data_IF_343971742791
#
_entry.id   IF_343971742791
#
_cell.length_a   1.000
_cell.length_b   1.000
_cell.length_c   1.000
_cell.angle_alpha   90.00
_cell.angle_beta   90.00
_cell.angle_gamma   90.00
#
_symmetry.space_group_name_H-M   'P 1'
#
loop_
_entity.id
_entity.type
_entity.pdbx_description
1 polymer ?
#
# COMPACT_ATOMS: atom_id res chain seq x y z
N UNK A 1 -6.75 -8.80 -16.53
CA UNK A 1 -7.30 -8.81 -15.20
C UNK A 1 -6.47 -9.54 -14.13
N UNK A 2 -6.25 -10.71 -14.17
CA UNK A 2 -5.06 -11.54 -13.20
C UNK A 2 -3.89 -10.70 -12.77
N UNK A 3 -3.12 -9.95 -13.55
CA UNK A 3 -1.62 -9.65 -13.50
C UNK A 3 -1.83 -8.44 -12.18
N UNK A 4 -2.70 -7.73 -12.04
CA UNK A 4 -2.54 -6.58 -10.99
C UNK A 4 -2.95 -7.07 -9.47
N UNK A 5 -3.00 -8.63 -9.28
CA UNK A 5 -3.53 -9.08 -7.84
C UNK A 5 -2.20 -9.71 -7.65
N UNK A 6 -1.10 -9.49 -7.75
CA UNK A 6 -0.03 -10.71 -7.23
C UNK A 6 0.42 -9.87 -6.22
N UNK A 7 1.09 -10.77 -4.87
CA UNK A 7 1.92 -10.04 -4.09
C UNK A 7 3.32 -9.06 -4.34
N UNK A 8 3.67 -9.70 -5.50
CA UNK A 8 4.87 -8.70 -6.03
C UNK A 8 4.31 -7.01 -6.45
N UNK A 9 2.88 -7.19 -6.41
CA UNK A 9 2.49 -5.26 -6.69
C UNK A 9 2.88 -4.42 -6.09
N UNK A 10 2.39 -4.96 -4.60
CA UNK A 10 1.83 -4.17 -3.37
C UNK A 10 2.76 -4.79 -2.45
N UNK A 11 3.56 -5.83 -2.20
CA UNK A 11 4.78 -5.59 -1.41
C UNK A 11 6.01 -4.59 -1.04
N UNK A 12 6.02 -3.92 0.26
CA UNK A 12 7.23 -3.58 0.37
C UNK A 12 8.50 -3.55 -0.64
N UNK A 13 9.48 -3.52 -1.28
CA UNK A 13 10.55 -3.81 -1.67
C UNK A 13 11.79 -3.10 -1.41
N UNK A 14 13.34 -3.82 -1.10
CA UNK A 14 14.28 -3.69 -0.40
C UNK A 14 13.84 -3.73 1.07
N UNK A 15 13.79 -5.33 1.38
CA UNK A 15 13.58 -5.15 2.79
C UNK A 15 14.94 -5.43 3.49
N UNK A 16 15.23 -4.90 4.56
CA UNK A 16 16.19 -4.99 5.53
C UNK A 16 16.22 -6.49 5.77
N UNK A 17 17.64 -7.40 5.77
CA UNK A 17 17.62 -8.35 6.27
C UNK A 17 18.93 -8.71 7.36
N UNK A 18 18.79 -9.71 7.72
CA UNK A 18 19.56 -9.38 8.81
C UNK A 18 20.29 -11.29 8.69
N UNK A 19 21.57 -11.61 9.04
CA UNK A 19 22.19 -12.81 8.81
C UNK A 19 21.94 -13.23 9.99
N UNK A 20 22.16 -15.11 10.04
CA UNK A 20 21.31 -15.78 11.39
C UNK A 20 22.71 -15.61 11.96
N UNK A 21 24.01 -15.01 11.73
CA UNK A 21 25.34 -14.66 12.43
C UNK A 21 25.29 -13.69 12.93
N UNK A 22 24.06 -12.63 13.48
CA UNK A 22 23.44 -11.31 13.89
C UNK A 22 23.91 -11.28 15.18
N UNK A 23 23.83 -10.11 16.14
CA UNK A 23 24.29 -10.21 17.34
C UNK A 23 22.87 -9.56 17.81
N UNK A 24 22.30 -10.30 18.83
CA UNK A 24 20.87 -9.32 19.11
C UNK A 24 21.38 -7.53 19.64
N UNK A 25 22.42 -7.41 19.68
CA UNK A 25 22.43 -6.26 20.24
C UNK A 25 22.81 -5.14 18.65
N UNK A 26 22.97 -5.73 17.79
CA UNK A 26 23.13 -5.21 15.88
C UNK A 26 21.78 -5.24 15.80
N UNK A 27 20.76 -5.75 16.46
CA UNK A 27 19.21 -6.20 16.18
C UNK A 27 18.56 -5.07 17.06
N UNK A 28 18.80 -4.80 18.54
CA UNK A 28 18.50 -3.78 18.50
C UNK A 28 18.85 -2.00 18.18
N UNK A 29 20.20 -2.35 17.93
CA UNK A 29 19.96 -0.92 17.23
C UNK A 29 19.88 -0.80 16.02
N UNK A 30 19.43 -1.50 14.84
CA UNK A 30 18.69 -1.94 13.40
C UNK A 30 16.98 -1.15 13.92
N UNK A 31 16.42 -1.92 15.13
CA UNK A 31 15.07 -1.43 15.58
C UNK A 31 15.12 -0.27 15.86
N UNK A 32 16.04 0.75 16.54
CA UNK A 32 16.59 1.89 16.45
C UNK A 32 16.35 2.89 16.07
N UNK A 33 17.49 2.30 14.63
CA UNK A 33 17.70 3.34 13.58
C UNK A 33 16.81 3.17 12.54
N UNK A 34 16.02 2.04 12.30
CA UNK A 34 14.71 1.40 11.16
C UNK A 34 13.77 2.29 11.61
N UNK A 35 13.79 1.99 12.76
CA UNK A 35 11.81 1.65 13.09
C UNK A 35 10.93 0.44 13.37
N UNK A 36 11.60 -0.54 12.41
CA UNK A 36 11.39 -2.19 11.71
C UNK A 36 11.08 -2.45 13.24
N UNK A 37 9.95 -3.33 13.53
CA UNK A 37 9.95 -4.81 14.92
C UNK A 37 10.19 -5.85 14.56
N UNK A 38 11.12 -6.36 13.40
CA UNK A 38 11.45 -7.50 13.19
C UNK A 38 11.81 -7.46 11.62
N UNK A 39 13.08 -8.34 11.42
CA UNK A 39 13.75 -8.39 10.02
C UNK A 39 13.30 -9.90 9.74
N UNK A 40 13.56 -10.44 8.42
CA UNK A 40 13.82 -11.82 7.68
C UNK A 40 15.30 -12.18 7.84
N UNK A 41 15.59 -13.25 8.40
CA UNK A 41 16.73 -13.78 8.27
C UNK A 41 16.93 -14.93 7.29
N UNK A 42 18.32 -14.73 6.84
CA UNK A 42 19.04 -15.20 5.37
C UNK A 42 20.22 -15.76 6.14
N UNK A 43 20.54 -17.01 5.58
CA UNK A 43 21.78 -17.38 5.77
C UNK A 43 22.97 -17.33 4.58
N UNK A 44 24.24 -17.91 4.71
CA UNK A 44 25.19 -17.51 3.59
C UNK A 44 24.88 -17.56 2.05
N UNK A 45 24.18 -18.45 1.51
CA UNK A 45 23.23 -18.58 0.25
C UNK A 45 22.19 -17.60 -0.01
N UNK A 46 21.72 -16.93 0.73
CA UNK A 46 20.56 -15.75 0.71
C UNK A 46 19.60 -16.30 0.87
N UNK A 47 19.42 -17.38 1.27
CA UNK A 47 18.03 -18.12 1.55
C UNK A 47 17.48 -18.18 3.05
N UNK A 48 16.06 -17.76 2.84
CA UNK A 48 15.59 -16.98 4.18
C UNK A 48 15.31 -18.54 5.22
N UNK A 49 16.03 -18.58 6.68
CA UNK A 49 15.82 -19.12 6.96
C UNK A 49 14.67 -19.00 8.34
N UNK A 50 15.08 -17.98 8.61
CA UNK A 50 14.17 -17.17 9.78
C UNK A 50 13.91 -16.15 9.71
N UNK A 51 12.91 -15.34 10.96
CA UNK A 51 12.12 -14.30 11.49
C UNK A 51 13.04 -14.20 12.91
N UNK A 52 13.04 -13.08 12.84
CA UNK A 52 13.30 -12.23 14.49
C UNK A 52 12.80 -10.82 14.67
N UNK A 53 12.57 -10.96 15.54
CA UNK A 53 11.43 -9.48 15.91
C UNK A 53 11.67 -8.70 17.52
N UNK A 54 11.09 -7.63 17.68
CA UNK A 54 12.01 -7.23 19.13
C UNK A 54 11.17 -7.89 20.09
N UNK A 55 9.93 -8.33 19.86
CA UNK A 55 9.57 -9.54 20.92
C UNK A 55 10.33 -10.72 21.23
N UNK A 56 11.20 -11.17 19.98
CA UNK A 56 11.90 -12.50 20.37
C UNK A 56 12.51 -11.78 21.33
N UNK A 57 13.88 -10.68 20.97
CA UNK A 57 14.71 -10.30 22.35
C UNK A 57 14.26 -10.15 23.87
N UNK A 58 12.93 -10.08 23.85
CA UNK A 58 12.56 -9.73 24.70
C UNK A 58 11.99 -11.20 25.76
N UNK A 59 11.62 -11.77 25.45
CA UNK A 59 10.94 -13.10 25.50
C UNK A 59 11.92 -14.46 25.29
N UNK A 60 12.83 -14.11 24.80
CA UNK A 60 13.82 -15.70 24.59
C UNK A 60 14.82 -15.29 25.34
N UNK A 61 15.82 -16.34 25.94
CA UNK A 61 16.96 -15.95 26.61
C UNK A 61 18.10 -15.37 25.69
N UNK A 62 18.87 -14.57 25.92
CA UNK A 62 19.98 -13.93 25.26
C UNK A 62 21.19 -14.95 24.88
N UNK A 63 21.27 -14.74 23.76
CA UNK A 63 22.23 -15.40 23.16
C UNK A 63 23.37 -15.13 22.52
N UNK A 64 24.49 -15.64 21.68
CA UNK A 64 25.51 -14.88 21.15
C UNK A 64 25.27 -14.04 19.73
N UNK A 65 24.46 -15.32 19.02
CA UNK A 65 24.23 -14.84 17.64
C UNK A 65 21.98 -14.67 18.08
N UNK A 66 21.31 -14.26 16.78
CA UNK A 66 20.50 -14.98 16.55
C UNK A 66 19.58 -15.77 16.06
N UNK A 67 20.57 -16.60 15.50
CA UNK A 67 20.40 -18.14 15.10
C UNK A 67 19.64 -18.63 16.08
N UNK A 68 19.69 -19.10 17.64
CA UNK A 68 19.37 -19.52 18.43
C UNK A 68 17.96 -18.59 19.05
N UNK A 69 17.81 -17.55 18.82
CA UNK A 69 16.27 -16.93 18.95
C UNK A 69 15.83 -16.83 17.85
N UNK A 70 15.80 -16.63 16.52
CA UNK A 70 14.85 -16.89 15.80
C UNK A 70 13.83 -17.17 15.74
N UNK A 71 12.60 -16.89 15.01
CA UNK A 71 11.52 -18.21 14.66
C UNK A 71 11.65 -18.87 13.29
N UNK A 72 11.51 -20.63 13.00
CA UNK A 72 12.22 -20.92 11.98
C UNK A 72 11.39 -21.49 11.61
N UNK A 73 10.28 -21.51 12.16
CA UNK A 73 9.05 -22.06 11.27
C UNK A 73 8.32 -20.56 10.44
N UNK A 74 8.92 -20.37 9.53
CA UNK A 74 8.50 -19.39 8.54
C UNK A 74 7.47 -20.13 7.09
N UNK A 75 6.56 -19.11 7.58
CA UNK A 75 5.67 -18.28 6.05
C UNK A 75 6.11 -17.59 5.27
N UNK A 76 6.21 -17.72 3.83
CA UNK A 76 6.45 -16.89 3.00
C UNK A 76 5.24 -16.45 1.79
N UNK A 77 5.67 -16.03 1.32
CA UNK A 77 4.79 -15.40 0.21
C UNK A 77 5.69 -15.48 -1.51
N UNK A 78 5.30 -16.25 -2.18
CA UNK A 78 5.55 -16.48 -3.50
C UNK A 78 5.34 -15.10 -4.03
N UNK A 79 6.39 -14.74 -5.07
CA UNK A 79 5.81 -13.00 -5.62
C UNK A 79 4.92 -12.88 -6.41
N UNK A 80 4.37 -13.74 -7.32
CA UNK A 80 3.56 -14.59 -8.00
C UNK A 80 2.07 -14.99 -7.14
N UNK A 81 1.90 -15.11 -5.96
CA UNK A 81 0.41 -15.62 -4.86
C UNK A 81 -0.06 -14.17 -5.62
N UNK A 82 -1.44 -14.62 -5.24
CA UNK A 82 -2.37 -13.78 -4.85
C UNK A 82 -2.43 -12.85 -3.82
N UNK A 83 -2.84 -11.76 -3.74
CA UNK A 83 -3.28 -10.82 -2.14
C UNK A 83 -3.70 -11.46 -2.06
N UNK A 84 -5.44 -12.29 -2.21
CA UNK A 84 -6.42 -13.21 -1.14
C UNK A 84 -5.99 -14.04 -0.60
N UNK A 85 -5.17 -15.12 -1.60
CA UNK A 85 -4.48 -16.03 -0.66
C UNK A 85 -3.10 -16.10 -0.07
N UNK A 86 -2.75 -14.35 0.25
CA UNK A 86 -1.39 -14.47 1.35
C UNK A 86 -2.57 -13.80 2.24
N UNK A 87 -3.48 -13.33 1.89
CA UNK A 87 -4.48 -12.44 3.06
C UNK A 87 -4.71 -13.73 3.86
N UNK A 88 -5.47 -14.76 3.62
CA UNK A 88 -5.95 -16.21 4.00
C UNK A 88 -4.97 -16.51 4.88
N UNK A 89 -3.80 -17.16 3.92
CA UNK A 89 -2.59 -17.58 4.70
C UNK A 89 -2.46 -16.80 6.05
N UNK A 90 -2.29 -15.46 6.22
CA UNK A 90 -1.85 -14.46 7.38
C UNK A 90 -3.08 -14.69 8.13
N UNK A 91 -4.56 -14.53 7.85
CA UNK A 91 -5.31 -15.14 8.65
C UNK A 91 -5.45 -16.13 9.47
N UNK A 92 -5.40 -17.36 8.67
CA UNK A 92 -5.22 -18.74 9.48
C UNK A 92 -3.98 -19.05 10.12
N UNK A 93 -2.92 -18.23 10.04
CA UNK A 93 -1.72 -18.71 11.17
C UNK A 93 -1.78 -17.22 11.77
N UNK A 94 -2.61 -16.31 12.06
CA UNK A 94 -2.32 -15.55 12.77
C UNK A 94 -1.31 -14.80 12.94
N UNK A 95 -0.72 -14.75 11.39
CA UNK A 95 0.32 -13.65 11.66
C UNK A 95 0.29 -12.29 10.65
N UNK A 96 0.74 -11.00 10.92
CA UNK A 96 0.39 -9.76 10.12
C UNK A 96 1.67 -9.68 8.91
N UNK A 97 2.72 -9.89 8.74
CA UNK A 97 3.35 -10.25 7.43
C UNK A 97 3.96 -10.97 6.86
N UNK A 98 4.54 -11.24 5.81
CA UNK A 98 5.02 -12.36 5.26
C UNK A 98 6.60 -11.74 4.30
N UNK A 99 7.51 -12.17 4.71
CA UNK A 99 8.06 -12.12 3.96
C UNK A 99 8.30 -12.80 2.45
N UNK A 100 8.57 -11.89 0.94
CA UNK A 100 7.72 -12.64 -0.26
C UNK A 100 9.41 -12.95 -0.55
N UNK A 101 9.54 -13.54 -1.35
CA UNK A 101 10.56 -14.35 -2.17
C UNK A 101 10.35 -14.69 -3.53
N UNK A 102 11.28 -15.04 -4.51
CA UNK A 102 11.42 -15.62 -5.78
C UNK A 102 12.19 -16.54 -5.90
N UNK A 103 12.27 -17.07 -7.01
CA UNK A 103 13.25 -18.75 -7.03
C UNK A 103 14.54 -18.54 -7.00
N UNK A 104 15.41 -17.03 -7.23
CA UNK A 104 16.21 -16.82 -7.78
C UNK A 104 17.33 -16.16 -6.60
N UNK A 105 16.53 -14.88 -6.17
CA UNK A 105 16.84 -14.06 -5.07
C UNK A 105 16.89 -14.02 -3.85
N UNK A 106 15.97 -14.77 -2.98
CA UNK A 106 16.06 -14.98 -1.60
C UNK A 106 14.58 -14.24 -1.64
N UNK A 107 15.07 -13.67 -0.21
CA UNK A 107 13.96 -11.92 0.68
C UNK A 107 13.75 -11.46 -0.79
N UNK A 108 13.09 -11.20 -1.17
CA UNK A 108 12.60 -9.93 -2.26
C UNK A 108 11.86 -8.11 -1.92
N UNK A 109 10.93 -8.83 -0.93
CA UNK A 109 9.98 -7.88 -0.42
C UNK A 109 9.21 -8.38 0.90
N UNK A 110 8.48 -7.39 1.52
CA UNK A 110 7.67 -7.82 2.80
C UNK A 110 6.10 -7.17 2.22
N UNK A 111 5.46 -8.51 2.28
CA UNK A 111 4.13 -7.82 2.21
C UNK A 111 3.15 -7.79 4.11
N UNK A 112 2.57 -6.94 4.56
CA UNK A 112 1.94 -6.86 5.79
C UNK A 112 0.25 -6.35 5.26
N UNK A 113 -0.42 -6.66 6.27
CA UNK A 113 -1.93 -6.48 6.54
C UNK A 113 -2.39 -5.44 6.06
N UNK A 114 -1.18 -4.38 5.93
CA UNK A 114 -1.63 -2.79 5.26
C UNK A 114 -1.67 -3.06 4.12
N UNK A 115 -0.63 -3.50 3.91
CA UNK A 115 -0.67 -3.51 1.75
C UNK A 115 -1.63 -4.75 1.23
N UNK A 116 -2.20 -5.46 2.22
CA UNK A 116 -3.13 -6.22 1.94
C UNK A 116 -4.58 -5.40 1.72
N UNK A 117 -4.04 -4.85 2.99
CA UNK A 117 -5.92 -3.12 2.78
C UNK A 117 -5.55 -2.46 1.66
N UNK A 118 -4.29 -2.15 1.49
CA UNK A 118 -4.06 -0.74 0.22
C UNK A 118 -5.01 -1.61 -0.80
N UNK A 119 -4.17 -2.76 -1.42
CA UNK A 119 -4.46 -3.65 -2.23
C UNK A 119 -5.65 -3.95 -2.97
N UNK A 120 -6.50 -3.97 -1.71
CA UNK A 120 -8.20 -3.80 -1.85
C UNK A 120 -8.51 -2.11 -2.34
N UNK A 121 -8.08 -1.32 -2.28
CA UNK A 121 -8.70 0.13 -2.24
C UNK A 121 -8.02 0.47 -4.10
N UNK A 122 -6.63 -0.66 -4.75
CA UNK A 122 -6.52 0.12 -5.57
C UNK A 122 -7.20 0.52 -7.00
N UNK A 123 -8.53 0.03 -7.12
CA UNK A 123 -9.76 0.34 -7.69
C UNK A 123 -10.78 0.38 -7.37
N UNK A 124 -12.02 1.30 -8.09
CA UNK A 124 -13.27 1.55 -7.30
C UNK A 124 -14.30 0.97 -7.75
N UNK A 125 -14.58 -0.70 -7.41
CA UNK A 125 -15.49 -1.38 -7.77
C UNK A 125 -16.77 -1.38 -6.59
N UNK A 126 -18.14 -1.19 -7.13
CA UNK A 126 -18.82 -1.05 -6.59
C UNK A 126 -18.43 -2.58 -5.16
N UNK A 127 -18.49 -3.81 -5.45
CA UNK A 127 -17.97 -4.72 -4.75
C UNK A 127 -16.97 -4.36 -3.86
N UNK A 128 -16.01 -3.69 -3.87
CA UNK A 128 -14.61 -3.33 -2.90
C UNK A 128 -15.41 -2.46 -1.98
N UNK A 129 -15.95 -1.15 -2.23
CA UNK A 129 -16.94 -0.49 -1.51
C UNK A 129 -17.48 -1.36 -0.21
N UNK A 130 -18.20 -1.82 -0.76
CA UNK A 130 -18.90 -3.09 0.36
C UNK A 130 -18.30 -4.06 0.92
N UNK A 131 -17.14 -4.56 0.13
CA UNK A 131 -16.18 -5.39 1.74
C UNK A 131 -15.54 -4.53 2.61
N UNK A 132 -15.00 -3.71 2.05
CA UNK A 132 -14.31 -2.53 3.14
C UNK A 132 -15.63 -2.05 4.17
N UNK A 133 -16.62 -1.40 3.72
CA UNK A 133 -18.05 -0.97 4.44
C UNK A 133 -18.24 -2.34 5.65
N UNK A 134 -18.17 -3.48 5.00
CA UNK A 134 -18.46 -4.82 5.99
C UNK A 134 -17.32 -4.59 7.20
N UNK A 135 -16.19 -4.64 6.35
CA UNK A 135 -14.75 -4.73 7.54
C UNK A 135 -15.18 -3.36 8.81
N UNK A 136 -15.36 -2.35 8.28
CA UNK A 136 -15.32 -1.45 9.41
C UNK A 136 -16.84 -1.67 10.30
N UNK A 137 -17.37 -1.94 9.46
CA UNK A 137 -18.73 -2.79 10.46
C UNK A 137 -18.08 -3.68 11.19
N UNK A 138 -17.71 -4.25 11.07
CA UNK A 138 -16.73 -5.61 12.39
C UNK A 138 -16.19 -5.41 12.97
N UNK A 139 -14.76 -4.47 12.65
CA UNK A 139 -13.88 -4.10 13.22
C UNK A 139 -14.44 -3.25 14.45
N UNK A 140 -15.06 -2.17 14.21
CA UNK A 140 -16.26 -1.30 15.21
C UNK A 140 -17.60 -1.32 15.63
N UNK A 141 -17.94 -2.82 15.70
CA UNK A 141 -18.97 -3.49 15.63
C UNK A 141 -20.25 -1.52 15.37
N UNK A 142 -20.10 -1.71 14.68
CA UNK A 142 -21.27 -0.32 14.07
C UNK A 142 -22.22 -0.97 12.98
N UNK A 143 -22.75 0.20 12.86
CA UNK A 143 -23.23 0.00 11.18
C UNK A 143 -23.36 1.34 10.20
N UNK A 144 -23.40 0.62 9.08
CA UNK A 144 -22.67 1.90 7.92
C UNK A 144 -24.15 1.86 7.11
N UNK A 145 -24.26 3.46 6.37
CA UNK A 145 -24.98 3.54 4.98
C UNK A 145 -23.96 3.98 4.00
N UNK A 146 -24.29 3.35 2.69
CA UNK A 146 -23.64 3.55 1.37
C UNK A 146 -24.52 4.19 0.65
N UNK A 147 -24.21 5.83 0.46
CA UNK A 147 -25.08 6.59 -0.30
C UNK A 147 -23.87 6.88 -1.75
N UNK A 148 -23.73 7.02 -3.06
CA UNK A 148 -23.15 8.02 -4.12
C UNK A 148 -24.24 9.40 -4.17
N UNK A 149 -22.97 10.44 -4.05
CA UNK A 149 -23.31 11.84 -4.10
C UNK A 149 -21.83 12.54 -4.72
N UNK A 150 -22.66 13.75 -4.93
CA UNK A 150 -21.33 15.25 -5.69
C UNK A 150 -21.10 15.61 -4.25
N UNK A 151 -19.39 15.16 -4.02
CA UNK A 151 -18.77 15.47 -2.59
C UNK A 151 -17.93 16.73 -2.98
N UNK A 152 -18.37 18.30 -2.01
CA UNK A 152 -17.61 19.20 -2.07
C UNK A 152 -15.66 18.77 -1.94
N UNK A 153 -15.03 19.17 -3.13
CA UNK A 153 -13.65 18.61 -2.81
C UNK A 153 -13.10 19.76 -1.31
N UNK A 154 -12.97 20.54 -1.20
CA UNK A 154 -12.97 21.50 0.18
C UNK A 154 -13.04 20.66 0.96
N UNK A 155 -14.00 20.00 1.56
CA UNK A 155 -14.40 19.39 2.86
C UNK A 155 -13.73 17.64 3.16
N UNK A 156 -12.89 17.39 1.92
CA UNK A 156 -12.00 16.19 1.85
C UNK A 156 -10.82 16.46 2.77
N UNK A 157 -10.59 14.94 3.85
CA UNK A 157 -9.41 15.07 3.93
C UNK A 157 -8.79 14.11 3.77
N UNK A 158 -7.34 14.25 2.86
CA UNK A 158 -6.55 13.59 2.35
C UNK A 158 -5.88 12.72 3.77
N UNK A 159 -5.69 11.34 3.61
CA UNK A 159 -5.20 10.17 4.18
C UNK A 159 -3.21 9.81 3.64
N UNK A 160 -3.26 10.29 2.18
CA UNK A 160 -1.69 10.44 1.82
C UNK A 160 -1.35 11.78 1.49
N UNK A 161 0.18 11.77 2.21
CA UNK A 161 0.83 12.93 2.60
C UNK A 161 1.57 13.64 0.73
N UNK A 162 1.55 12.99 -0.32
CA UNK A 162 2.52 12.47 -1.69
C UNK A 162 1.84 12.10 -2.78
N UNK A 163 2.18 12.84 -4.21
CA UNK A 163 1.15 12.18 -4.93
C UNK A 163 2.40 12.33 -6.49
N UNK A 164 2.48 11.80 -7.00
CA UNK A 164 3.20 11.74 -8.04
C UNK A 164 2.94 12.39 -9.26
N UNK A 165 3.05 13.17 -9.91
CA UNK A 165 2.78 14.18 -10.90
C UNK A 165 2.23 13.69 -12.47
N UNK A 166 3.11 12.26 -12.88
CA UNK A 166 2.65 11.15 -13.75
C UNK A 166 1.25 10.60 -13.85
N UNK A 167 0.87 10.01 -12.48
CA UNK A 167 -0.03 9.63 -12.32
C UNK A 167 -1.32 10.37 -12.22
N UNK A 168 -1.17 11.64 -11.90
CA UNK A 168 -1.97 13.33 -12.18
C UNK A 168 -2.56 13.15 -13.15
N UNK A 169 -1.18 13.32 -14.08
CA UNK A 169 -1.63 13.56 -15.61
C UNK A 169 -2.81 13.00 -16.42
N UNK A 170 -2.96 11.37 -15.87
CA UNK A 170 -3.34 10.53 -16.66
C UNK A 170 -4.94 10.56 -16.27
N UNK A 171 -5.46 11.38 -14.49
CA UNK A 171 -6.91 11.05 -13.89
C UNK A 171 -7.23 12.29 -14.50
N UNK A 172 -6.37 13.62 -14.50
CA UNK A 172 -6.74 14.51 -15.17
C UNK A 172 -7.63 14.50 -16.49
N UNK A 173 -6.75 13.94 -17.28
CA UNK A 173 -7.89 13.26 -18.49
C UNK A 173 -8.91 12.74 -18.58
N UNK A 174 -8.77 11.38 -17.67
CA UNK A 174 -10.03 10.83 -16.90
C UNK A 174 -11.40 11.54 -16.63
N UNK A 175 -11.45 12.38 -16.16
CA UNK A 175 -12.07 13.37 -15.60
C UNK A 175 -12.32 14.33 -16.45
N UNK A 176 -11.60 14.85 -17.24
CA UNK A 176 -12.26 16.10 -18.62
C UNK A 176 -12.85 15.32 -19.84
N UNK A 177 -12.86 14.29 -19.43
CA UNK A 177 -13.50 13.39 -20.53
C UNK A 177 -15.01 12.47 -20.01
N UNK A 178 -15.20 12.94 -18.67
CA UNK A 178 -15.98 12.15 -17.53
C UNK A 178 -16.22 10.67 -17.44
N UNK A 179 -14.46 10.13 -18.17
CA UNK A 179 -14.22 8.48 -17.50
C UNK A 179 -14.27 8.51 -16.54
N UNK A 180 -13.52 9.03 -15.10
CA UNK A 180 -13.62 8.75 -13.85
C UNK A 180 -14.40 8.64 -12.71
N UNK A 181 -14.14 7.53 -12.35
CA UNK A 181 -14.68 6.43 -11.54
C UNK A 181 -15.10 7.49 -10.08
N UNK A 182 -16.04 7.32 -9.69
CA UNK A 182 -16.36 7.98 -8.14
C UNK A 182 -15.11 7.73 -7.39
N UNK A 183 -14.83 8.59 -6.62
CA UNK A 183 -13.81 8.30 -5.23
C UNK A 183 -14.49 7.89 -4.08
N UNK A 184 -13.77 7.33 -3.17
CA UNK A 184 -14.08 6.53 -1.80
C UNK A 184 -13.85 7.14 -0.38
N UNK A 185 -15.39 7.89 -0.24
CA UNK A 185 -14.81 8.46 1.39
C UNK A 185 -15.78 7.62 2.50
N UNK A 186 -14.97 7.94 3.66
CA UNK A 186 -15.89 7.85 4.72
C UNK A 186 -16.23 9.32 5.27
N UNK A 187 -17.73 8.93 5.98
CA UNK A 187 -18.34 10.69 6.05
C UNK A 187 -17.93 10.40 7.71
N UNK A 188 -17.52 11.11 8.60
CA UNK A 188 -17.52 10.88 9.87
C UNK A 188 -18.45 12.30 10.39
N UNK A 189 -18.84 13.05 11.35
CA UNK A 189 -19.70 13.92 11.68
C UNK A 189 -19.79 15.34 10.79
N UNK A 190 -18.46 15.62 10.81
CA UNK A 190 -18.30 17.20 9.78
C UNK A 190 -17.34 16.77 8.66
N UNK A 191 -16.81 15.74 8.21
CA UNK A 191 -15.47 15.53 7.35
C UNK A 191 -15.53 14.30 6.71
N UNK A 192 -14.98 14.92 5.54
CA UNK A 192 -14.59 13.52 4.55
C UNK A 192 -13.38 13.14 4.78
N UNK A 193 -13.06 11.53 4.96
CA UNK A 193 -11.87 10.99 4.96
C UNK A 193 -12.01 10.25 3.91
N UNK A 194 -10.57 10.82 2.87
CA UNK A 194 -10.34 9.86 2.01
C UNK A 194 -9.70 8.46 1.72
N UNK A 195 -10.79 7.41 1.58
CA UNK A 195 -9.70 6.27 1.52
C UNK A 195 -9.20 6.06 0.05
N UNK A 196 -10.10 6.57 -0.74
CA UNK A 196 -9.75 6.64 -2.17
C UNK A 196 -9.82 7.25 -3.01
N UNK A 197 -8.91 7.17 -4.50
CA UNK A 197 -8.84 8.60 -5.39
C UNK A 197 -8.53 9.65 -4.68
N UNK A 198 -7.49 9.86 -4.14
CA UNK A 198 -6.80 11.47 -4.05
C UNK A 198 -6.01 11.65 -5.10
N UNK A 199 -5.65 11.05 -5.96
CA UNK A 199 -5.30 11.26 -7.60
C UNK A 199 -6.46 11.78 -8.61
N UNK A 200 -7.17 11.56 -7.86
CA UNK A 200 -9.05 12.15 -8.78
C UNK A 200 -9.10 13.28 -8.42
N UNK A 201 -8.92 13.29 -6.97
CA UNK A 201 -9.35 14.76 -6.00
C UNK A 201 -8.86 15.73 -6.49
N UNK A 202 -6.63 15.49 -6.23
CA UNK A 202 -6.07 16.59 -6.76
C UNK A 202 -6.46 17.06 -8.08
N UNK A 203 -6.45 16.20 -8.75
CA UNK A 203 -6.78 16.47 -10.12
C UNK A 203 -7.95 16.85 -10.79
N UNK A 204 -8.74 16.75 -9.67
CA UNK A 204 -10.18 17.68 -10.25
C UNK A 204 -10.30 19.06 -9.33
N UNK A 205 -9.36 19.26 -8.29
CA UNK A 205 -8.82 19.99 -7.47
C UNK A 205 -8.21 21.20 -8.28
N UNK A 206 -6.89 20.56 -8.82
CA UNK A 206 -6.05 21.39 -9.61
C UNK A 206 -7.12 22.19 -11.20
N UNK A 207 -8.08 21.38 -11.68
CA UNK A 207 -8.68 21.60 -12.61
C UNK A 207 -9.79 22.77 -12.24
N UNK A 208 -9.95 22.93 -10.97
CA UNK A 208 -11.01 24.10 -10.84
C UNK A 208 -12.48 23.30 -10.39
N UNK A 209 -12.68 22.16 -10.05
CA UNK A 209 -13.69 21.26 -10.24
C UNK A 209 -13.91 21.69 -8.65
N UNK A 210 -15.45 22.01 -8.17
CA UNK A 210 -15.97 22.46 -7.13
C UNK A 210 -16.15 21.10 -6.15
N UNK A 211 -16.70 19.90 -6.89
CA UNK A 211 -17.24 18.82 -6.39
C UNK A 211 -16.48 17.61 -6.87
N UNK A 212 -16.53 15.97 -6.91
CA UNK A 212 -16.24 15.32 -7.15
C UNK A 212 -17.40 14.07 -7.22
N UNK A 213 -17.80 13.32 -7.83
CA UNK A 213 -18.65 12.14 -8.18
C UNK A 213 -17.89 11.14 -6.64
N UNK A 214 -18.47 10.50 -5.63
CA UNK A 214 -17.94 9.94 -4.60
C UNK A 214 -18.68 8.78 -4.03
N UNK A 215 -18.33 7.38 -3.69
CA UNK A 215 -19.04 7.00 -2.89
C UNK A 215 -18.78 7.12 -1.19
N UNK A 216 -20.05 7.40 -0.60
CA UNK A 216 -19.77 7.99 0.79
C UNK A 216 -20.34 7.18 1.82
N UNK A 217 -19.54 6.37 2.60
CA UNK A 217 -19.75 5.63 3.48
C UNK A 217 -19.73 6.30 4.99
N UNK A 218 -21.34 6.55 5.22
CA UNK A 218 -21.23 7.38 6.60
C UNK A 218 -22.02 6.70 7.90
N UNK A 219 -21.14 6.32 9.04
CA UNK A 219 -20.43 5.83 9.95
C UNK A 219 -22.16 5.76 10.67
N UNK A 220 -22.57 4.69 11.61
CA UNK A 220 -23.42 5.04 12.48
C UNK A 220 -22.87 5.72 13.72
N UNK A 221 -21.80 5.68 14.41
CA UNK A 221 -21.66 6.36 15.12
C UNK A 221 -19.96 7.27 14.60
N UNK A 222 -19.54 8.27 15.30
CA UNK A 222 -18.74 9.14 15.30
C UNK A 222 -17.62 8.11 16.19
N UNK A 223 -16.60 7.86 15.22
CA UNK A 223 -15.33 7.35 15.33
C UNK A 223 -13.90 8.13 14.49
N UNK A 224 -13.02 7.67 15.17
CA UNK A 224 -11.50 8.02 14.67
C UNK A 224 -11.21 7.02 13.85
N UNK A 225 -11.33 6.79 12.56
CA UNK A 225 -10.47 5.57 12.06
C UNK A 225 -9.16 5.60 11.96
N UNK A 226 -8.22 6.52 12.10
CA UNK A 226 -6.94 6.49 12.32
C UNK A 226 -6.06 6.44 11.23
N UNK A 227 -7.37 6.27 9.43
CA UNK A 227 -6.74 6.25 8.65
C UNK A 227 -5.93 7.94 8.11
N UNK A 228 -5.89 8.89 8.67
CA UNK A 228 -5.93 10.01 8.82
C UNK A 228 -4.09 10.36 9.45
N UNK A 229 -3.59 9.38 10.06
CA UNK A 229 -2.56 9.46 11.05
C UNK A 229 -1.30 10.10 10.48
N UNK A 230 -0.98 8.86 9.53
CA UNK A 230 0.15 9.36 8.75
C UNK A 230 0.26 10.48 8.24
N UNK A 231 -0.65 11.06 7.66
CA UNK A 231 -1.20 12.95 7.19
C UNK A 231 -0.93 13.69 8.14
N UNK A 232 -1.97 13.92 9.24
CA UNK A 232 -1.88 14.06 10.30
C UNK A 232 -0.34 14.49 10.81
N UNK A 233 0.45 13.54 10.65
CA UNK A 233 2.11 13.29 11.44
C UNK A 233 2.75 14.37 10.75
N UNK A 234 2.68 14.15 9.24
CA UNK A 234 3.27 14.77 8.26
C UNK A 234 2.61 16.16 7.97
N UNK A 235 1.50 16.68 8.47
CA UNK A 235 1.18 18.05 9.04
C UNK A 235 0.25 18.68 7.54
N UNK A 236 -0.64 17.35 7.30
CA UNK A 236 -1.30 17.72 5.96
C UNK A 236 -2.56 17.20 6.23
N UNK A 237 -3.41 18.60 6.39
CA UNK A 237 -4.68 18.60 6.77
C UNK A 237 -5.88 18.68 5.78
N UNK A 238 -5.30 19.56 4.85
CA UNK A 238 -6.27 19.82 3.69
C UNK A 238 -5.66 19.60 2.25
N UNK A 239 -6.40 19.37 1.26
CA UNK A 239 -5.84 19.42 -0.33
C UNK A 239 -4.40 20.20 -0.79
N UNK A 240 -4.46 21.18 0.09
CA UNK A 240 -3.23 22.21 -0.22
C UNK A 240 -1.70 22.00 0.07
N UNK A 241 -2.17 20.97 1.39
CA UNK A 241 -0.93 20.70 1.81
C UNK A 241 -0.13 19.37 1.14
N UNK A 242 -1.03 18.97 0.07
CA UNK A 242 -0.08 17.46 -0.47
C UNK A 242 0.86 18.10 -1.31
N UNK A 243 2.10 17.61 -1.05
CA UNK A 243 3.44 17.68 -1.96
C UNK A 243 3.32 16.76 -3.23
N UNK A 244 3.43 17.47 -4.62
CA UNK A 244 2.99 16.80 -6.14
C UNK A 244 4.90 16.57 -6.21
N UNK A 245 4.94 15.33 -6.24
CA UNK A 245 6.35 15.06 -6.55
C UNK A 245 6.79 14.89 -8.34
N UNK A 246 7.17 15.77 -8.95
CA UNK A 246 7.43 15.98 -10.07
C UNK A 246 8.68 14.89 -10.72
N UNK A 247 9.66 14.24 -10.13
CA UNK A 247 10.48 13.69 -10.84
C UNK A 247 10.98 12.29 -10.25
N UNK A 248 9.69 11.77 -9.86
CA UNK A 248 10.09 10.12 -9.58
C UNK A 248 9.10 9.45 -10.88
N UNK A 249 10.09 9.16 -12.17
CA UNK A 249 9.97 8.50 -13.18
C UNK A 249 9.24 6.82 -12.51
N UNK A 250 7.86 6.94 -12.37
CA UNK A 250 7.36 5.55 -12.32
C UNK A 250 7.79 4.46 -12.77
N UNK A 251 8.05 3.43 -12.68
CA UNK A 251 8.89 2.01 -12.88
C UNK A 251 7.78 1.85 -13.99
N UNK A 252 6.86 1.65 -14.35
CA UNK A 252 5.92 1.46 -15.13
C UNK A 252 5.78 2.25 -16.46
N UNK A 253 6.51 3.52 -15.92
CA UNK A 253 6.54 4.58 -17.60
C UNK A 253 7.55 4.16 -18.22
N UNK A 254 8.75 3.94 -17.74
CA UNK A 254 9.85 3.26 -18.42
C UNK A 254 9.79 1.85 -19.56
N UNK A 255 8.80 1.55 -19.43
CA UNK A 255 7.76 0.31 -20.48
C UNK A 255 7.13 1.26 -21.42
N UNK A 256 6.61 1.87 -21.39
CA UNK A 256 5.96 2.69 -22.79
C UNK A 256 6.98 3.46 -23.67
N UNK A 257 8.02 3.98 -22.91
CA UNK A 257 8.90 4.79 -23.97
C UNK A 257 9.73 3.91 -24.93
N UNK A 258 10.11 2.50 -24.20
CA UNK A 258 10.81 1.89 -24.73
C UNK A 258 9.98 1.38 -25.63
N UNK A 259 9.06 0.97 -25.83
CA UNK A 259 8.06 0.00 -26.61
C UNK A 259 7.95 1.52 -28.22
N UNK A 260 7.34 2.48 -27.50
CA UNK A 260 7.33 3.83 -28.62
C UNK A 260 8.66 3.77 -29.41
N UNK A 261 9.75 3.50 -28.68
CA UNK A 261 10.76 3.77 -29.50
C UNK A 261 11.06 2.79 -30.13
N UNK A 262 10.49 1.40 -29.86
CA UNK A 262 10.99 0.68 -30.98
C UNK A 262 9.98 -0.12 -32.09
N UNK A 263 8.83 1.07 -31.76
CA UNK A 263 7.58 1.22 -33.20
C UNK A 263 8.50 2.36 -33.71
N UNK A 264 8.92 2.82 -33.69
CA UNK A 264 9.63 4.26 -34.32
C UNK A 264 10.76 3.40 -35.56
N UNK A 265 11.35 3.00 -34.79
CA UNK A 265 12.74 2.46 -35.39
C UNK A 265 12.04 0.78 -36.55
N UNK A 266 10.96 0.46 -36.06
CA UNK A 266 10.28 -1.12 -37.30
C UNK A 266 9.87 0.40 -38.07
N UNK A 267 8.92 0.75 -38.38
CA UNK A 267 8.66 1.81 -38.96
C UNK A 267 9.48 2.70 -40.07
N UNK A 268 10.65 2.48 -39.76
CA UNK A 268 11.91 3.24 -40.19
C UNK A 268 12.80 2.12 -41.83
N UNK A 269 12.30 1.32 -40.70
CA UNK A 269 13.03 -0.09 -41.53
C UNK A 269 11.95 -0.78 -42.70
N UNK A 270 10.55 -0.31 -42.94
CA UNK A 270 10.30 -0.73 -43.67
C UNK A 270 9.66 0.20 -44.67
N UNK A 271 9.98 1.23 -44.85
CA UNK A 271 10.00 2.30 -45.98
C UNK A 271 11.50 2.71 -46.77
N UNK A 272 11.75 1.35 -46.81
CA UNK A 272 12.49 1.91 -48.23
C UNK A 272 12.71 0.28 -49.09
#
# INVERSE_FOLDING_TARGET
MAEFNKVKNYMTKDVITVTEDTTPVEIQNMIKKTGHDGFPVQNNENKIVGIVTASDLITKDFTPTIRDMMSTDIVVANEELTINDAARVMFRMGISRLPVTNEEEGVIGIITNTDILRSHIERSTPTKVNQFRTSLEQLYNIKTTLHEENVPIKLMKPTQDKIYADELQGRTYEIERGLAEPVILVKTKDKYVVVDGHHRIVAAYQKGYDKIGAYVIQLSKDIKLGLEKTAEKNNIFSLDDIEIIEDAQHPLIAITDSIKNQNKEKNKKKGI
#
